data_IF_132808634434
#
_entry.id   IF_132808634434
#
_cell.length_a   1.000
_cell.length_b   1.000
_cell.length_c   1.000
_cell.angle_alpha   90.00
_cell.angle_beta   90.00
_cell.angle_gamma   90.00
#
_symmetry.space_group_name_H-M   'P 1'
#
loop_
_entity.id
_entity.type
_entity.pdbx_description
1 polymer ?
#
# COMPACT_ATOMS: atom_id res chain seq x y z
N UNK A 1 -26.28 -30.98 18.99
CA UNK A 1 -25.05 -30.66 18.88
C UNK A 1 -24.88 -30.33 16.85
N UNK A 2 -25.45 -31.42 16.51
CA UNK A 2 -26.15 -30.69 14.44
C UNK A 2 -26.61 -29.41 14.32
N UNK A 3 -27.70 -29.07 15.83
CA UNK A 3 -28.20 -27.62 15.31
C UNK A 3 -26.70 -26.51 15.32
N UNK A 4 -25.85 -26.86 16.21
CA UNK A 4 -24.98 -25.65 16.59
C UNK A 4 -23.83 -25.74 15.29
N UNK A 5 -23.74 -27.12 14.94
CA UNK A 5 -22.66 -26.86 13.53
C UNK A 5 -23.56 -26.04 12.32
N UNK A 6 -24.57 -26.56 12.21
CA UNK A 6 -25.30 -25.93 10.80
C UNK A 6 -25.01 -24.17 11.15
N UNK A 7 -25.68 -23.91 12.67
CA UNK A 7 -25.64 -22.42 12.92
C UNK A 7 -24.25 -21.94 12.59
N UNK A 8 -22.67 -22.51 12.91
CA UNK A 8 -21.54 -22.07 12.52
C UNK A 8 -21.18 -22.25 10.90
N UNK A 9 -21.83 -23.54 10.49
CA UNK A 9 -21.26 -23.37 9.00
C UNK A 9 -21.85 -22.41 8.25
N UNK A 10 -23.50 -21.87 8.68
CA UNK A 10 -24.06 -20.77 8.29
C UNK A 10 -23.26 -19.44 8.43
N UNK A 11 -23.39 -18.74 9.74
CA UNK A 11 -22.70 -17.66 9.73
C UNK A 11 -21.17 -17.83 8.99
N UNK A 12 -20.29 -18.82 9.28
CA UNK A 12 -19.63 -18.74 8.25
C UNK A 12 -19.40 -18.95 7.16
N UNK A 13 -19.93 -19.14 6.37
CA UNK A 13 -21.04 -19.10 4.84
C UNK A 13 -21.66 -17.87 4.80
N UNK A 14 -22.19 -17.12 5.01
CA UNK A 14 -22.73 -15.44 5.72
C UNK A 14 -21.45 -14.75 5.45
N UNK A 15 -20.54 -14.63 6.10
CA UNK A 15 -19.27 -13.74 6.19
C UNK A 15 -18.48 -14.19 4.97
N UNK A 16 -18.14 -15.41 4.65
CA UNK A 16 -17.91 -15.47 3.05
C UNK A 16 -18.39 -15.36 2.04
N UNK A 17 -19.77 -15.23 1.98
CA UNK A 17 -20.62 -13.99 0.92
C UNK A 17 -20.53 -12.87 1.03
N UNK A 18 -20.26 -12.38 2.01
CA UNK A 18 -20.55 -10.90 2.54
C UNK A 18 -18.70 -10.06 3.25
N UNK A 19 -18.26 -10.69 2.77
CA UNK A 19 -16.68 -9.79 3.50
C UNK A 19 -15.54 -10.79 2.12
N UNK A 20 -14.85 -9.93 1.75
CA UNK A 20 -13.08 -10.71 1.46
C UNK A 20 -12.44 -10.60 2.20
N UNK A 21 -12.74 -12.63 3.00
CA UNK A 21 -12.27 -13.22 4.04
C UNK A 21 -10.86 -13.52 4.13
N UNK A 22 -10.48 -13.98 2.44
CA UNK A 22 -9.05 -14.47 2.05
C UNK A 22 -8.48 -12.94 2.45
N UNK A 23 -8.36 -11.82 2.26
CA UNK A 23 -7.92 -10.17 2.35
C UNK A 23 -7.59 -10.42 3.42
N UNK A 24 -8.61 -10.14 4.67
CA UNK A 24 -8.34 -10.13 5.97
C UNK A 24 -7.45 -11.20 6.56
N UNK A 25 -7.73 -12.20 5.99
CA UNK A 25 -6.60 -13.16 6.79
C UNK A 25 -5.45 -13.27 6.28
N UNK A 26 -5.11 -12.49 5.40
CA UNK A 26 -3.58 -11.94 4.29
C UNK A 26 -3.44 -11.01 5.39
N UNK A 27 -3.71 -9.92 5.63
CA UNK A 27 -3.56 -8.79 6.51
C UNK A 27 -2.77 -9.23 7.82
N UNK A 28 -3.99 -10.17 8.54
CA UNK A 28 -3.88 -10.70 9.79
C UNK A 28 -2.14 -11.86 9.51
N UNK A 29 -1.84 -12.86 8.52
CA UNK A 29 -0.46 -13.07 8.48
C UNK A 29 0.78 -12.54 8.38
N UNK A 30 0.14 -11.81 7.47
CA UNK A 30 1.04 -10.47 6.78
C UNK A 30 1.87 -9.59 8.11
N UNK A 31 0.70 -9.28 9.20
CA UNK A 31 0.94 -9.00 9.95
C UNK A 31 2.12 -9.30 11.40
N UNK A 32 1.48 -10.31 11.22
CA UNK A 32 1.95 -11.27 12.51
C UNK A 32 3.31 -11.55 11.81
N UNK A 33 3.88 -12.06 10.43
CA UNK A 33 5.02 -12.14 9.85
C UNK A 33 5.85 -11.10 10.31
N UNK A 34 5.21 -10.32 9.86
CA UNK A 34 6.21 -8.93 10.00
C UNK A 34 6.40 -8.29 11.35
N UNK A 35 5.68 -9.24 12.47
CA UNK A 35 5.98 -8.95 13.81
C UNK A 35 7.47 -10.01 14.03
N UNK A 36 7.69 -11.13 13.43
CA UNK A 36 8.62 -11.82 13.76
C UNK A 36 10.06 -11.97 12.63
N UNK A 37 9.84 -11.01 11.31
CA UNK A 37 10.91 -10.20 10.83
C UNK A 37 11.76 -9.26 12.00
N UNK A 38 13.11 -8.61 11.56
CA UNK A 38 14.07 -8.03 11.90
C UNK A 38 13.04 -6.39 11.75
N UNK A 39 13.34 -5.63 12.14
CA UNK A 39 12.45 -4.42 12.12
C UNK A 39 13.74 -3.31 11.52
N UNK A 40 13.11 -2.90 10.64
CA UNK A 40 13.92 -1.68 9.41
C UNK A 40 13.55 -0.59 10.19
N UNK A 41 14.57 0.14 10.72
CA UNK A 41 14.37 1.04 11.59
C UNK A 41 14.84 2.46 10.95
N UNK A 42 15.32 2.15 9.69
CA UNK A 42 15.66 2.91 8.23
C UNK A 42 14.24 3.01 7.91
N UNK A 43 13.63 4.04 7.60
CA UNK A 43 12.52 4.48 6.88
C UNK A 43 12.56 4.32 5.62
N UNK A 44 14.03 4.65 5.17
CA UNK A 44 13.80 4.94 3.63
C UNK A 44 14.63 3.80 3.25
N UNK A 45 15.20 2.86 3.89
CA UNK A 45 15.50 1.83 3.56
C UNK A 45 14.55 0.66 2.83
N UNK A 46 15.07 0.23 1.71
CA UNK A 46 14.15 -1.10 0.73
C UNK A 46 13.82 -1.70 1.89
N UNK A 47 12.77 -2.40 1.62
CA UNK A 47 11.98 -3.76 2.62
C UNK A 47 11.65 -4.83 0.95
N UNK A 48 12.23 -5.58 1.08
CA UNK A 48 11.70 -6.49 0.17
C UNK A 48 10.41 -7.78 0.88
N UNK A 49 8.86 -8.24 0.20
CA UNK A 49 8.69 -8.97 0.47
C UNK A 49 8.06 -9.83 -0.65
N UNK A 50 8.30 -11.41 -0.49
CA UNK A 50 8.11 -12.28 -1.63
C UNK A 50 6.87 -12.48 -1.83
N UNK A 51 6.41 -12.95 -2.86
CA UNK A 51 5.11 -13.65 -3.54
C UNK A 51 4.93 -14.53 -4.70
N UNK A 52 4.34 -15.24 -4.47
CA UNK A 52 3.99 -16.15 -6.05
C UNK A 52 2.64 -15.98 -6.62
N UNK A 53 2.14 -15.88 -8.19
CA UNK A 53 1.35 -15.53 -8.72
C UNK A 53 0.51 -17.07 -8.27
N UNK A 54 -0.78 -17.24 -7.83
CA UNK A 54 -1.27 -18.46 -7.43
C UNK A 54 -2.68 -18.33 -8.53
N UNK A 55 -3.41 -19.17 -8.80
CA UNK A 55 -4.91 -19.31 -9.49
C UNK A 55 -5.50 -18.02 -8.92
N UNK A 56 -5.66 -18.10 -7.82
CA UNK A 56 -6.88 -17.25 -7.53
C UNK A 56 -6.45 -15.67 -7.93
N UNK A 57 -5.19 -15.24 -8.08
CA UNK A 57 -4.97 -14.35 -9.27
C UNK A 57 -4.87 -13.52 -10.28
N UNK A 58 -5.28 -14.66 -11.07
CA UNK A 58 -5.50 -14.75 -12.60
C UNK A 58 -6.77 -14.04 -13.03
N UNK A 59 -6.55 -13.21 -14.48
CA UNK A 59 -7.64 -12.36 -15.36
C UNK A 59 -7.71 -13.19 -16.39
N UNK A 60 -6.58 -13.61 -17.70
CA UNK A 60 -6.57 -14.13 -18.57
C UNK A 60 -5.20 -14.91 -18.96
N UNK A 61 -4.77 -15.60 -17.78
CA UNK A 61 -3.30 -16.30 -18.11
C UNK A 61 -2.05 -15.40 -17.91
N UNK A 62 -2.55 -14.20 -16.53
CA UNK A 62 -1.24 -13.34 -16.16
C UNK A 62 -1.97 -12.81 -14.83
N UNK A 63 -1.14 -12.28 -13.61
CA UNK A 63 -2.02 -11.77 -12.79
C UNK A 63 -2.72 -10.95 -13.22
N UNK A 64 -3.93 -10.42 -12.62
CA UNK A 64 -4.64 -9.50 -12.81
C UNK A 64 -4.34 -8.03 -12.10
N UNK A 65 -4.57 -6.52 -12.85
CA UNK A 65 -4.01 -5.38 -12.12
C UNK A 65 -4.14 -5.02 -11.21
N UNK A 66 -5.48 -5.59 -10.58
CA UNK A 66 -6.07 -5.14 -9.39
C UNK A 66 -5.22 -6.25 -8.47
N UNK A 67 -4.86 -6.82 -8.97
CA UNK A 67 -4.09 -7.93 -8.01
C UNK A 67 -2.35 -7.42 -7.29
N UNK A 68 -1.88 -6.34 -8.69
CA UNK A 68 -0.92 -5.87 -7.94
C UNK A 68 -1.00 -4.69 -7.16
N UNK A 69 -2.22 -3.88 -7.51
CA UNK A 69 -2.08 -3.29 -6.30
C UNK A 69 -2.84 -3.64 -4.91
N UNK A 70 -3.39 -4.75 -5.22
CA UNK A 70 -3.62 -5.60 -3.39
C UNK A 70 -2.39 -5.92 -3.13
N UNK A 71 -1.44 -6.69 -3.57
CA UNK A 71 -0.34 -6.87 -3.10
C UNK A 71 0.68 -5.49 -2.84
N UNK A 72 0.83 -4.76 -3.09
CA UNK A 72 1.15 -3.27 -2.84
C UNK A 72 0.14 -2.99 -1.39
N UNK A 73 -0.53 -3.02 -1.04
CA UNK A 73 -1.09 -3.23 0.01
C UNK A 73 -0.61 -3.84 1.43
N UNK A 74 -0.54 -4.97 0.86
CA UNK A 74 0.20 -6.30 2.05
C UNK A 74 2.02 -5.73 1.84
N UNK A 75 2.37 -5.43 1.15
CA UNK A 75 4.07 -5.16 1.32
C UNK A 75 3.97 -3.55 2.07
N UNK A 76 2.79 -3.02 1.87
CA UNK A 76 3.20 -1.50 2.74
C UNK A 76 2.63 -1.86 4.43
N UNK A 77 2.10 -2.82 4.67
CA UNK A 77 1.73 -3.07 5.76
C UNK A 77 2.60 -3.78 6.71
N UNK A 78 4.03 -4.67 5.62
CA UNK A 78 4.96 -5.47 6.12
C UNK A 78 5.75 -4.13 6.44
N UNK A 79 5.85 -3.18 5.77
CA UNK A 79 7.12 -2.09 6.00
C UNK A 79 6.81 -1.31 7.00
N UNK A 80 5.50 -0.45 7.30
CA UNK A 80 4.66 0.03 8.27
C UNK A 80 5.02 -0.82 9.80
N UNK A 81 4.30 -2.17 9.63
CA UNK A 81 5.07 -2.65 10.72
C UNK A 81 6.69 -2.97 11.14
N UNK A 82 7.22 -2.88 10.10
CA UNK A 82 8.61 -3.12 10.53
C UNK A 82 9.34 -1.91 10.49
N UNK A 83 8.84 -0.85 10.02
CA UNK A 83 9.51 0.61 10.33
C UNK A 83 8.90 1.15 11.88
N UNK A 84 7.77 0.94 12.01
CA UNK A 84 7.20 1.18 13.49
C UNK A 84 6.08 2.07 13.08
N UNK A 85 5.69 2.86 11.59
CA UNK A 85 5.36 3.63 11.46
C UNK A 85 3.23 3.21 12.03
N UNK A 86 3.14 1.65 11.86
CA UNK A 86 1.53 1.40 12.56
C UNK A 86 2.20 1.86 13.99
N UNK A 87 2.84 1.98 14.83
CA UNK A 87 3.04 2.37 16.10
C UNK A 87 3.18 3.72 16.30
N UNK A 88 3.76 4.20 15.63
CA UNK A 88 3.68 5.90 15.75
C UNK A 88 2.45 6.48 15.30
N UNK A 89 1.40 5.83 14.37
CA UNK A 89 -0.15 6.01 14.19
C UNK A 89 -0.66 6.31 15.58
N UNK A 90 -1.25 4.86 15.52
CA UNK A 90 -1.71 4.82 17.22
C UNK A 90 -0.97 5.42 18.04
N UNK A 91 -0.21 5.32 18.44
CA UNK A 91 0.40 6.75 19.29
C UNK A 91 0.01 8.14 19.54
N UNK A 92 -0.21 8.46 18.13
CA UNK A 92 -0.23 10.11 17.71
C UNK A 92 -2.35 9.93 17.72
N UNK A 93 -2.91 8.71 17.45
CA UNK A 93 -4.07 9.24 16.59
C UNK A 93 -4.75 9.39 15.82
N UNK A 94 -3.61 9.06 15.06
CA UNK A 94 -3.00 9.38 13.27
C UNK A 94 -3.77 8.14 12.72
N UNK A 95 -4.12 8.23 11.29
CA UNK A 95 -4.32 7.32 10.37
C UNK A 95 -4.34 7.73 9.16
N UNK A 96 -3.79 6.82 8.00
CA UNK A 96 -2.93 7.21 6.91
C UNK A 96 -4.23 6.50 5.65
N UNK A 97 -4.22 7.08 4.30
CA UNK A 97 -5.44 6.74 3.61
C UNK A 97 -4.57 7.15 2.12
N UNK A 98 -4.69 6.28 0.94
CA UNK A 98 -4.16 6.31 -0.33
C UNK A 98 -5.19 7.57 -0.90
N UNK A 99 -4.10 8.72 -1.14
CA UNK A 99 -4.45 9.65 -1.96
C UNK A 99 -3.92 9.52 -3.35
N UNK A 100 -3.18 8.95 -3.90
CA UNK A 100 -3.00 8.48 -5.49
C UNK A 100 -1.76 7.13 -5.35
N UNK A 101 -2.27 6.69 -6.84
CA UNK A 101 -1.37 5.73 -7.36
C UNK A 101 -1.39 5.68 -8.44
N UNK A 102 -0.38 5.52 -8.87
CA UNK A 102 -0.28 5.29 -10.51
C UNK A 102 0.78 4.14 -10.17
N UNK A 103 0.90 3.01 -11.59
CA UNK A 103 1.37 1.86 -11.41
C UNK A 103 1.59 1.84 -12.91
N UNK A 104 2.96 1.50 -13.89
CA UNK A 104 3.42 0.89 -14.62
C UNK A 104 3.50 -0.19 -14.69
N UNK A 105 3.40 -1.00 -15.60
CA UNK A 105 3.44 -2.50 -16.26
C UNK A 105 4.37 -2.40 -17.24
N UNK A 106 5.86 -3.38 -17.28
CA UNK A 106 5.97 -3.49 -17.67
C UNK A 106 6.24 -4.96 -18.55
N UNK A 107 6.32 -5.75 -17.47
CA UNK A 107 6.08 -7.66 -18.10
C UNK A 107 5.00 -7.76 -17.31
N UNK A 108 3.95 -8.84 -17.88
CA UNK A 108 3.29 -9.97 -16.77
C UNK A 108 3.87 -11.10 -16.14
N UNK A 109 3.32 -10.98 -15.30
CA UNK A 109 3.55 -12.11 -14.33
C UNK A 109 2.77 -13.36 -14.24
N UNK A 110 3.23 -14.59 -14.62
CA UNK A 110 2.49 -15.78 -15.31
C UNK A 110 2.21 -16.49 -13.61
N UNK A 111 0.74 -17.16 -13.72
CA UNK A 111 0.97 -18.36 -13.17
C UNK A 111 1.92 -19.22 -12.53
N UNK A 112 2.08 -18.85 -11.23
CA UNK A 112 3.16 -19.92 -10.56
C UNK A 112 4.82 -19.27 -10.72
N UNK A 113 4.66 -17.82 -11.15
CA UNK A 113 6.09 -16.92 -11.15
C UNK A 113 6.19 -16.79 -9.97
N UNK A 114 7.31 -16.98 -8.97
CA UNK A 114 7.88 -15.89 -7.79
C UNK A 114 8.31 -14.60 -7.82
N UNK A 115 7.78 -13.96 -7.38
CA UNK A 115 8.29 -12.33 -7.43
C UNK A 115 8.57 -11.54 -5.98
N UNK A 116 9.09 -10.28 -5.92
CA UNK A 116 9.20 -9.71 -4.59
C UNK A 116 9.00 -8.27 -4.68
N UNK A 117 8.39 -8.05 -3.99
CA UNK A 117 7.92 -6.44 -4.03
C UNK A 117 8.82 -5.76 -2.95
N UNK A 118 9.62 -4.83 -3.79
CA UNK A 118 10.86 -4.16 -3.13
C UNK A 118 9.51 -2.37 -3.13
N UNK A 119 9.60 -2.36 -1.79
CA UNK A 119 8.68 -1.11 -1.33
C UNK A 119 9.45 -0.57 -0.17
N UNK A 120 9.64 1.14 -0.30
CA UNK A 120 10.22 1.86 -0.16
C UNK A 120 9.81 3.06 0.31
N UNK A 121 9.92 4.25 1.33
CA UNK A 121 9.20 5.31 1.68
C UNK A 121 10.78 5.98 0.86
N UNK A 122 9.79 7.36 -0.34
CA UNK A 122 11.12 7.57 -1.19
C UNK A 122 11.19 9.17 -0.42
N UNK A 123 10.22 9.93 0.29
CA UNK A 123 10.52 11.29 0.63
C UNK A 123 9.42 11.39 1.31
N UNK A 124 8.32 12.30 1.48
CA UNK A 124 7.90 13.29 2.26
C UNK A 124 7.20 14.70 2.22
N UNK A 125 5.90 14.71 2.57
CA UNK A 125 5.82 16.14 2.37
C UNK A 125 5.12 16.96 3.89
N UNK A 126 4.73 18.04 4.13
CA UNK A 126 3.63 18.18 4.89
C UNK A 126 2.46 17.65 5.38
N UNK A 127 1.94 16.58 4.67
CA UNK A 127 0.72 16.12 4.62
C UNK A 127 1.08 14.61 4.11
N UNK A 128 2.02 13.98 3.61
CA UNK A 128 2.08 12.74 2.73
C UNK A 128 3.08 11.89 2.78
N UNK A 129 3.30 10.56 2.83
CA UNK A 129 4.41 9.91 2.58
C UNK A 129 4.09 9.59 0.75
N UNK A 130 5.18 9.66 0.59
CA UNK A 130 5.48 9.35 -0.87
C UNK A 130 6.29 8.02 -1.17
N UNK A 131 5.63 6.73 -1.67
CA UNK A 131 6.23 5.50 -1.66
C UNK A 131 6.68 4.88 -3.22
N UNK A 132 7.93 4.24 -3.68
CA UNK A 132 7.91 3.55 -4.47
C UNK A 132 7.45 2.04 -3.94
N UNK A 133 7.11 1.52 -5.09
CA UNK A 133 6.86 -0.31 -4.98
C UNK A 133 7.24 -1.51 -6.19
N UNK A 134 8.33 -2.04 -6.30
CA UNK A 134 8.45 -2.39 -7.53
C UNK A 134 8.53 -4.06 -7.85
N UNK A 135 7.99 -4.46 -8.32
CA UNK A 135 7.71 -5.97 -8.54
C UNK A 135 8.64 -6.33 -9.77
N UNK A 136 9.73 -7.06 -9.08
CA UNK A 136 10.68 -8.08 -9.28
C UNK A 136 10.86 -9.56 -9.88
N UNK A 137 10.65 -9.93 -10.67
CA UNK A 137 10.13 -11.11 -11.17
C UNK A 137 11.82 -12.12 -10.47
N UNK A 138 11.45 -13.32 -9.80
CA UNK A 138 12.59 -14.28 -9.13
C UNK A 138 13.04 -14.84 -10.61
N UNK A 139 12.53 -15.11 -11.61
CA UNK A 139 12.94 -15.95 -12.86
C UNK A 139 14.01 -15.37 -13.05
N UNK A 140 13.89 -13.75 -13.70
CA UNK A 140 15.08 -13.41 -14.51
C UNK A 140 15.53 -11.91 -14.02
N UNK A 141 14.81 -11.60 -12.54
CA UNK A 141 15.66 -10.66 -11.89
C UNK A 141 14.85 -9.15 -12.63
N UNK A 142 14.13 -9.31 -13.58
CA UNK A 142 13.29 -8.25 -14.25
C UNK A 142 12.28 -7.40 -13.48
N UNK A 143 12.18 -6.24 -13.65
CA UNK A 143 11.31 -5.19 -12.75
C UNK A 143 9.71 -5.36 -13.78
N UNK A 144 8.69 -6.44 -13.47
CA UNK A 144 7.68 -6.44 -14.02
C UNK A 144 6.69 -5.37 -13.49
N UNK A 145 7.01 -4.52 -12.43
CA UNK A 145 5.71 -3.49 -12.71
C UNK A 145 6.47 -2.31 -11.62
N UNK A 146 5.99 -1.20 -11.57
CA UNK A 146 6.61 -0.03 -10.74
C UNK A 146 5.43 0.91 -10.09
N UNK A 147 4.74 1.15 -8.89
CA UNK A 147 4.08 1.74 -8.61
C UNK A 147 4.96 2.83 -7.59
N UNK A 148 4.24 4.08 -8.21
CA UNK A 148 4.17 5.25 -6.85
C UNK A 148 2.72 5.55 -6.53
N UNK A 149 2.80 5.46 -4.66
CA UNK A 149 1.95 5.64 -3.63
C UNK A 149 2.04 6.99 -2.97
N UNK A 150 1.00 8.16 -2.88
CA UNK A 150 0.65 8.97 -2.28
C UNK A 150 -0.22 8.77 -0.99
N UNK A 151 0.82 8.39 0.47
CA UNK A 151 0.21 8.62 1.30
C UNK A 151 -0.43 9.38 2.58
N UNK A 152 -1.78 9.97 2.24
CA UNK A 152 -2.28 11.09 3.47
C UNK A 152 -2.13 10.64 4.50
N UNK A 153 -1.49 11.27 5.53
CA UNK A 153 -1.46 11.25 6.60
C UNK A 153 -2.63 12.17 7.59
N UNK A 154 -3.77 11.94 8.03
CA UNK A 154 -4.54 12.25 8.68
C UNK A 154 -4.72 12.82 10.46
N UNK A 155 -5.22 13.84 10.54
CA UNK A 155 -4.75 14.04 12.45
C UNK A 155 -3.80 14.37 12.66
N UNK A 156 -2.18 14.37 11.96
CA UNK A 156 -1.13 14.49 12.10
C UNK A 156 -0.07 14.79 10.77
N UNK A 157 0.88 14.40 11.22
CA UNK A 157 2.00 14.50 9.61
C UNK A 157 2.92 13.61 10.00
N UNK A 158 3.58 13.75 8.70
CA UNK A 158 4.58 12.77 7.98
C UNK A 158 6.07 13.16 9.27
N UNK A 159 6.00 14.10 9.51
CA UNK A 159 6.96 15.10 10.49
C UNK A 159 6.83 14.01 11.64
N UNK A 160 5.17 14.38 12.39
CA UNK A 160 5.51 14.11 13.35
C UNK A 160 5.58 12.83 13.92
N UNK A 161 5.18 12.01 12.64
CA UNK A 161 5.00 10.17 12.88
C UNK A 161 6.95 9.99 13.35
N UNK A 162 7.34 10.72 12.15
CA UNK A 162 9.41 10.27 11.86
C UNK A 162 9.44 10.66 13.64
N UNK A 163 9.61 12.07 13.76
CA UNK A 163 10.19 12.64 15.27
C UNK A 163 9.51 11.90 16.32
N UNK A 164 8.11 10.97 16.27
CA UNK A 164 8.33 10.32 17.26
C UNK A 164 9.21 8.92 16.67
N UNK A 165 9.14 8.41 15.98
CA UNK A 165 9.92 7.15 15.64
C UNK A 165 11.66 7.47 16.07
N UNK A 166 12.15 8.70 15.50
CA UNK A 166 13.42 8.66 15.46
C UNK A 166 13.64 9.51 16.60
N UNK A 167 13.03 10.40 17.75
CA UNK A 167 13.54 10.84 18.40
C UNK A 167 13.52 12.26 18.42
N UNK A 168 14.43 12.24 17.30
CA UNK A 168 14.70 13.63 16.27
C UNK A 168 14.40 14.13 15.17
N UNK A 169 14.12 15.42 14.75
CA UNK A 169 13.79 15.90 13.87
C UNK A 169 14.34 14.98 12.45
N UNK A 170 13.71 14.33 11.70
CA UNK A 170 14.19 13.82 10.45
C UNK A 170 14.00 14.76 9.49
N UNK A 171 15.69 14.58 8.72
CA UNK A 171 15.87 15.37 7.70
C UNK A 171 14.63 15.02 6.23
N UNK A 172 14.10 15.37 5.23
CA UNK A 172 13.35 15.56 4.33
C UNK A 172 14.60 14.78 3.38
N UNK A 173 14.13 13.98 2.74
CA UNK A 173 14.74 13.28 1.62
C UNK A 173 14.52 14.11 0.39
N UNK A 174 15.81 14.40 -0.71
CA UNK A 174 15.54 14.93 -1.84
C UNK A 174 14.50 14.07 -2.49
N UNK A 175 13.22 15.36 -3.50
CA UNK A 175 12.16 14.69 -4.39
C UNK A 175 13.30 14.27 -5.49
N UNK A 176 13.29 12.93 -6.04
CA UNK A 176 13.81 12.86 -7.53
C UNK A 176 13.14 12.74 -8.87
N UNK A 177 13.53 13.76 -9.94
CA UNK A 177 13.18 14.48 -10.82
C UNK A 177 11.43 13.34 -11.46
N UNK A 178 11.76 12.23 -11.35
CA UNK A 178 10.72 11.46 -11.96
C UNK A 178 9.80 11.53 -10.85
N UNK A 179 9.64 11.22 -9.44
CA UNK A 179 8.30 11.66 -8.77
C UNK A 179 7.96 12.79 -8.78
N UNK A 180 9.17 14.26 -8.68
CA UNK A 180 8.30 15.33 -8.59
C UNK A 180 7.36 15.92 -10.26
N UNK A 181 8.09 14.86 -11.48
CA UNK A 181 7.08 15.14 -12.59
C UNK A 181 5.29 14.00 -12.04
N UNK A 182 5.39 12.94 -11.58
CA UNK A 182 4.27 12.15 -10.87
C UNK A 182 3.63 13.14 -9.92
N UNK A 183 3.98 13.77 -9.49
CA UNK A 183 3.24 14.50 -7.95
C UNK A 183 2.82 15.89 -8.60
N UNK A 184 3.38 16.59 -9.69
CA UNK A 184 2.75 17.76 -10.30
C UNK A 184 1.63 16.99 -11.25
N UNK A 185 1.89 15.93 -12.03
CA UNK A 185 0.66 15.43 -12.52
C UNK A 185 -0.22 14.99 -12.05
N UNK A 186 -0.43 14.57 -10.73
CA UNK A 186 -1.53 14.63 -9.77
C UNK A 186 -2.01 15.85 -9.08
N UNK A 187 -0.97 17.09 -8.75
CA UNK A 187 -1.27 18.08 -8.58
C UNK A 187 -2.13 18.72 -9.59
N UNK A 188 -2.17 18.75 -10.76
CA UNK A 188 -2.56 19.50 -11.76
C UNK A 188 -4.20 18.43 -12.09
N UNK A 189 -4.42 17.33 -12.08
CA UNK A 189 -5.88 16.66 -12.04
C UNK A 189 -5.94 16.60 -10.59
N UNK A 190 -5.84 16.96 -9.40
CA UNK A 190 -6.51 17.93 -8.45
C UNK A 190 -7.09 19.60 -8.67
N UNK A 191 -6.24 19.54 -9.15
CA UNK A 191 -6.49 21.11 -9.39
C UNK A 191 -7.87 20.84 -10.22
N UNK A 192 -8.18 20.68 -11.19
CA UNK A 192 -8.71 20.78 -12.42
C UNK A 192 -10.23 20.16 -11.91
N UNK A 193 -10.20 18.92 -10.77
CA UNK A 193 -10.98 18.56 -10.04
C UNK A 193 -11.98 20.00 -9.07
N UNK A 194 -11.17 20.19 -8.66
CA UNK A 194 -11.21 21.76 -7.96
C UNK A 194 -12.22 22.66 -8.34
N UNK A 195 -11.90 22.93 -9.54
CA UNK A 195 -12.47 23.44 -10.74
C UNK A 195 -13.86 23.27 -11.08
N UNK A 196 -13.82 22.06 -11.18
CA UNK A 196 -15.35 21.42 -11.94
C UNK A 196 -16.55 21.12 -10.63
N UNK A 197 -16.02 21.11 -9.35
CA UNK A 197 -16.94 20.70 -8.45
C UNK A 197 -17.26 22.32 -7.81
N UNK A 198 -16.63 23.59 -8.09
CA UNK A 198 -16.71 24.67 -7.92
C UNK A 198 -18.08 25.35 -9.17
N UNK A 199 -17.93 25.01 -10.02
CA UNK A 199 -18.79 25.47 -11.06
C UNK A 199 -20.15 24.39 -10.93
N UNK A 200 -20.21 23.27 -10.88
CA UNK A 200 -21.40 22.55 -10.44
C UNK A 200 -21.82 23.23 -9.29
N UNK A 201 -20.98 23.59 -8.05
CA UNK A 201 -22.16 24.39 -6.70
C UNK A 201 -22.79 25.63 -7.35
N UNK A 202 -22.15 26.54 -8.29
CA UNK A 202 -22.64 27.68 -8.75
C UNK A 202 -23.69 27.09 -9.48
N UNK A 203 -23.57 26.18 -10.69
CA UNK A 203 -24.98 25.73 -11.58
C UNK A 203 -26.27 25.00 -10.36
N UNK A 204 -26.15 24.56 -9.45
CA UNK A 204 -27.35 24.37 -8.65
C UNK A 204 -27.97 25.21 -7.71
N UNK A 205 -27.08 26.53 -7.49
CA UNK A 205 -27.30 27.74 -6.89
C UNK A 205 -28.61 28.36 -8.17
#
# INVERSE_FOLDING_TARGET
MEDTLLWIVGVLLLLFCSLDVWYYLRVVVVLVRAWFLSPVFDITAEQSSSGRVVLHDLDLCHMNNARYLRECDFARFSLYTRNGVFKALRALGATIVVGASTIRYRRPLCVGEAFEIRSRIITWDEKSFYLEQRFVSCKDGMVSAVMFCKQNVLRSSPDKILQYLCKRKVEVPEFPEDLQHWINFISASSKALRVENQLDEKKNE
#
